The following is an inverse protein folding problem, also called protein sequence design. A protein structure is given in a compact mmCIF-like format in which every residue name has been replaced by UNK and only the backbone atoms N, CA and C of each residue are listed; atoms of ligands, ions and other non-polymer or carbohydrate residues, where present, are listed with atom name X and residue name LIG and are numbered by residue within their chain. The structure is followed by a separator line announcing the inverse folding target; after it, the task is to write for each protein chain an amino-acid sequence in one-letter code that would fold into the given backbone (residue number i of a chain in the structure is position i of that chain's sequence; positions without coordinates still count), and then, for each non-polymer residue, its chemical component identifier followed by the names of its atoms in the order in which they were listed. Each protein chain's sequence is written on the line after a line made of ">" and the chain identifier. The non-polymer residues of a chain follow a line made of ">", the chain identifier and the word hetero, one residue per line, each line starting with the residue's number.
data_IF_164194702062
#
_entry.id   IF_164194702062
#
_cell.length_a   1.000
_cell.length_b   1.000
_cell.length_c   1.000
_cell.angle_alpha   90.00
_cell.angle_beta   90.00
_cell.angle_gamma   90.00
#
_symmetry.space_group_name_H-M   'P 1'
#
loop_
_entity.id
_entity.type
_entity.pdbx_description
1 polymer ?
#
# COMPACT_ATOMS: atom_id res chain seq x y z
N UNK A 1 -9.91 34.59 38.34
CA UNK A 1 -10.70 34.41 37.51
C UNK A 1 -10.11 33.75 35.98
N UNK A 2 -8.81 34.51 35.73
CA UNK A 2 -8.09 34.05 34.71
C UNK A 2 -8.05 32.36 34.29
N UNK A 3 -7.54 32.21 35.57
CA UNK A 3 -6.89 30.52 36.06
C UNK A 3 -8.68 29.72 35.56
N UNK A 4 -9.39 30.24 35.90
CA UNK A 4 -10.77 29.58 36.01
C UNK A 4 -11.42 29.13 34.35
N UNK A 5 -11.36 30.73 33.54
CA UNK A 5 -11.65 30.87 31.91
C UNK A 5 -10.46 29.79 31.49
N UNK A 6 -9.50 29.99 31.94
CA UNK A 6 -7.68 29.50 30.63
C UNK A 6 -8.34 27.65 31.25
N UNK A 7 -8.78 27.35 32.31
CA UNK A 7 -9.36 25.63 32.65
C UNK A 7 -10.44 25.36 31.54
N UNK A 8 -11.42 26.27 32.06
CA UNK A 8 -12.44 25.86 31.28
C UNK A 8 -12.37 25.56 30.00
N UNK A 9 -11.37 26.83 28.90
CA UNK A 9 -11.35 26.40 28.08
C UNK A 9 -10.79 25.47 27.33
N UNK A 10 -9.45 24.94 28.08
CA UNK A 10 -8.59 23.88 27.86
C UNK A 10 -9.09 22.28 28.05
N UNK A 11 -10.48 22.48 28.53
CA UNK A 11 -11.03 21.30 29.17
C UNK A 11 -12.42 20.90 28.01
N UNK A 12 -13.18 22.48 27.51
CA UNK A 12 -14.03 22.18 26.10
C UNK A 12 -13.44 21.93 24.95
N UNK A 13 -11.54 22.57 24.94
CA UNK A 13 -10.72 22.07 23.98
C UNK A 13 -10.71 20.41 23.72
N UNK A 14 -10.44 19.89 25.04
CA UNK A 14 -10.25 18.23 25.17
C UNK A 14 -11.87 17.80 25.17
N UNK A 15 -12.60 18.26 25.37
CA UNK A 15 -14.14 17.43 24.47
C UNK A 15 -13.78 17.67 23.56
N UNK A 16 -13.85 18.60 22.75
CA UNK A 16 -14.26 18.98 21.60
C UNK A 16 -12.92 17.81 20.49
N UNK A 17 -11.95 17.73 21.12
CA UNK A 17 -11.06 17.29 20.37
C UNK A 17 -11.46 15.33 20.88
N UNK A 18 -11.94 14.96 21.57
CA UNK A 18 -12.23 13.68 21.63
C UNK A 18 -13.56 13.39 20.97
N UNK A 19 -14.40 13.96 20.82
CA UNK A 19 -16.15 13.99 20.02
C UNK A 19 -15.45 14.21 18.95
N UNK A 20 -14.40 14.27 18.35
CA UNK A 20 -13.50 14.62 17.03
C UNK A 20 -13.60 13.70 16.83
N UNK A 21 -12.61 13.18 17.41
CA UNK A 21 -11.94 11.54 17.41
C UNK A 21 -12.71 10.00 17.45
N UNK A 22 -14.09 10.43 17.82
CA UNK A 22 -14.76 9.28 18.37
C UNK A 22 -15.95 9.43 17.12
N UNK A 23 -16.05 10.85 16.40
CA UNK A 23 -16.75 10.73 15.40
C UNK A 23 -15.72 10.17 13.86
N UNK A 24 -14.85 10.27 14.08
CA UNK A 24 -14.22 9.63 12.95
C UNK A 24 -13.69 8.19 12.79
N UNK A 25 -13.59 7.69 14.40
CA UNK A 25 -13.65 6.36 14.53
C UNK A 25 -14.93 5.72 14.01
N UNK A 26 -16.41 5.95 14.08
CA UNK A 26 -17.42 5.36 13.57
C UNK A 26 -17.08 5.81 12.68
N UNK A 27 -16.67 6.60 11.84
CA UNK A 27 -16.97 6.83 10.26
C UNK A 27 -15.62 5.90 9.70
N UNK A 28 -14.84 5.63 10.29
CA UNK A 28 -13.99 4.46 10.04
C UNK A 28 -14.20 2.94 9.85
N UNK A 29 -15.15 2.83 10.58
CA UNK A 29 -15.59 1.35 10.55
C UNK A 29 -17.34 1.50 9.23
N UNK A 30 -17.31 2.89 8.95
CA UNK A 30 -18.54 2.05 7.70
C UNK A 30 -17.75 2.63 6.75
N UNK A 31 -16.36 3.11 6.64
CA UNK A 31 -15.92 3.47 5.12
C UNK A 31 -14.94 1.82 4.88
N UNK A 32 -14.75 1.13 5.08
CA UNK A 32 -13.85 -0.66 5.42
C UNK A 32 -14.85 -0.73 4.41
N UNK A 33 -16.04 -1.20 3.70
CA UNK A 33 -16.43 -1.46 2.96
C UNK A 33 -17.05 -0.76 1.55
N UNK A 34 -15.80 -0.21 1.04
CA UNK A 34 -15.96 0.06 -0.07
C UNK A 34 -14.96 0.41 -1.21
N UNK A 35 -14.58 -1.02 -1.84
CA UNK A 35 -13.70 -2.22 -2.22
C UNK A 35 -13.27 -1.21 -3.64
N UNK A 36 -13.77 -0.04 -4.25
CA UNK A 36 -13.94 0.49 -5.39
C UNK A 36 -12.41 1.24 -5.85
N UNK A 37 -10.96 1.50 -5.44
CA UNK A 37 -9.83 1.90 -5.70
C UNK A 37 -8.74 1.38 -5.82
N UNK A 38 -8.79 0.18 -5.77
CA UNK A 38 -8.02 -0.87 -5.75
C UNK A 38 -7.48 -1.40 -6.91
N UNK A 39 -8.20 -1.44 -8.15
CA UNK A 39 -8.18 -2.12 -9.33
C UNK A 39 -8.47 -0.84 -10.48
N UNK A 40 -7.31 -0.29 -11.18
CA UNK A 40 -7.85 0.43 -12.05
C UNK A 40 -7.60 -0.08 -13.76
N UNK A 41 -8.69 0.34 -14.57
CA UNK A 41 -8.22 -0.41 -15.98
C UNK A 41 -7.07 0.03 -16.37
N UNK A 42 -6.61 -0.91 -16.81
CA UNK A 42 -5.32 -0.38 -18.12
C UNK A 42 -6.03 0.38 -19.18
N UNK A 43 -5.25 1.56 -19.21
CA UNK A 43 -5.42 2.23 -20.15
C UNK A 43 -4.96 2.15 -21.86
N UNK A 44 -5.86 1.90 -22.49
CA UNK A 44 -5.35 1.61 -24.03
C UNK A 44 -4.34 2.54 -24.27
N UNK A 45 -3.52 1.42 -24.98
CA UNK A 45 -2.14 2.47 -25.88
C UNK A 45 -0.60 1.99 -24.51
N UNK A 46 -1.23 1.59 -23.37
CA UNK A 46 0.26 1.37 -22.78
C UNK A 46 0.93 -0.49 -22.96
N UNK A 47 1.84 -0.35 -23.28
CA UNK A 47 2.40 -1.48 -23.84
C UNK A 47 3.49 -2.59 -22.90
N UNK A 48 2.50 -2.77 -21.46
CA UNK A 48 3.01 -3.21 -20.35
C UNK A 48 3.05 -4.68 -20.45
N UNK A 49 3.61 -5.76 -19.82
CA UNK A 49 3.17 -6.45 -19.55
C UNK A 49 2.27 -7.65 -18.91
N UNK A 50 1.73 -6.42 -19.19
CA UNK A 50 0.32 -6.99 -17.20
C UNK A 50 -0.40 -8.34 -18.18
N UNK A 51 -0.39 -9.29 -17.08
CA UNK A 51 -1.32 -10.01 -17.06
C UNK A 51 -2.70 -9.97 -15.84
N UNK A 52 -3.86 -9.94 -16.53
CA UNK A 52 -4.78 -10.04 -15.86
C UNK A 52 -5.13 -10.84 -14.45
N UNK A 53 -4.52 -12.38 -15.07
CA UNK A 53 -4.65 -13.53 -14.10
C UNK A 53 -3.85 -13.11 -12.48
N UNK A 54 -2.27 -12.87 -12.86
CA UNK A 54 -1.65 -12.12 -10.96
C UNK A 54 -2.42 -11.21 -11.18
N UNK A 55 -2.62 -9.62 -11.47
CA UNK A 55 -2.76 -8.72 -10.88
C UNK A 55 -4.06 -8.43 -10.17
N UNK A 56 -4.73 -9.57 -10.44
CA UNK A 56 -6.43 -10.29 -9.71
C UNK A 56 -6.24 -11.01 -8.40
N UNK A 57 -4.55 -11.25 -7.83
CA UNK A 57 -4.31 -11.63 -6.52
C UNK A 57 -4.50 -10.45 -5.59
N UNK A 58 -5.26 -10.11 -4.88
CA UNK A 58 -5.57 -8.86 -4.05
C UNK A 58 -5.18 -8.99 -2.53
N UNK A 59 -4.59 -10.35 -2.03
CA UNK A 59 -3.82 -10.40 -0.99
C UNK A 59 -2.33 -10.87 -1.07
N UNK A 60 -1.57 -10.86 -0.06
CA UNK A 60 -0.41 -10.56 0.07
C UNK A 60 0.14 -12.09 0.33
N UNK A 61 -0.76 -12.64 1.10
CA UNK A 61 -0.27 -14.25 1.59
C UNK A 61 -0.80 -14.82 0.34
N UNK A 62 -1.61 -14.33 -0.86
CA UNK A 62 -1.95 -15.32 -1.38
C UNK A 62 -0.80 -15.28 -3.06
N UNK A 63 -0.20 -13.86 -3.06
CA UNK A 63 0.71 -13.58 -3.74
C UNK A 63 1.99 -14.33 -3.81
N UNK A 64 2.12 -14.42 -1.93
CA UNK A 64 3.35 -15.27 -1.81
C UNK A 64 2.91 -16.69 -1.96
N UNK A 65 2.25 -17.31 -2.06
CA UNK A 65 1.78 -18.71 -1.87
C UNK A 65 1.42 -18.76 -3.94
N UNK A 66 1.45 -18.12 -4.35
CA UNK A 66 1.83 -17.96 -5.61
C UNK A 66 2.95 -17.66 -6.22
N UNK A 67 3.42 -17.27 -5.94
CA UNK A 67 5.31 -17.09 -6.68
C UNK A 67 5.66 -18.30 -6.31
N UNK A 68 5.65 -19.17 -4.89
CA UNK A 68 6.15 -20.16 -3.99
C UNK A 68 5.64 -21.59 -4.50
N UNK A 69 4.89 -21.60 -5.24
CA UNK A 69 3.95 -22.71 -6.37
C UNK A 69 4.60 -22.91 -7.51
N UNK A 70 5.13 -21.48 -8.27
CA UNK A 70 5.24 -21.65 -9.38
C UNK A 70 6.84 -21.83 -9.19
N UNK A 71 7.72 -21.13 -8.19
CA UNK A 71 9.28 -21.08 -8.24
C UNK A 71 9.38 -22.84 -7.74
N UNK A 72 8.64 -23.61 -7.17
CA UNK A 72 8.26 -25.23 -6.68
C UNK A 72 7.84 -26.09 -8.27
N UNK A 73 7.08 -25.16 -8.54
CA UNK A 73 6.49 -26.05 -10.15
C UNK A 73 7.62 -26.20 -11.41
N UNK A 74 7.98 -25.51 -11.27
CA UNK A 74 9.38 -24.88 -12.56
C UNK A 74 10.44 -25.41 -12.31
N UNK A 75 10.68 -25.81 -10.91
CA UNK A 75 12.09 -26.13 -10.68
C UNK A 75 13.06 -24.96 -10.80
N UNK A 76 12.89 -23.29 -10.18
CA UNK A 76 13.51 -22.00 -10.23
C UNK A 76 14.14 -22.22 -9.06
N UNK A 77 15.86 -21.95 -9.17
CA UNK A 77 16.49 -22.37 -8.13
C UNK A 77 17.74 -20.99 -8.11
N UNK A 78 18.16 -20.73 -6.93
CA UNK A 78 19.69 -19.85 -7.27
C UNK A 78 19.27 -18.34 -7.67
N UNK A 79 19.67 -17.91 -8.36
CA UNK A 79 19.47 -16.56 -8.94
C UNK A 79 18.40 -16.59 -10.12
N UNK A 80 17.75 -17.29 -9.92
CA UNK A 80 16.68 -17.12 -11.14
C UNK A 80 15.42 -17.04 -10.09
N UNK A 81 15.87 -17.43 -9.10
CA UNK A 81 14.17 -16.96 -8.00
C UNK A 81 13.90 -15.40 -8.30
N UNK A 82 14.89 -14.61 -8.23
CA UNK A 82 14.31 -13.25 -7.92
C UNK A 82 14.04 -12.41 -9.51
N UNK A 83 14.83 -12.90 -10.26
CA UNK A 83 14.84 -12.55 -11.53
C UNK A 83 13.36 -12.88 -11.88
N UNK A 84 12.86 -14.35 -11.92
CA UNK A 84 11.30 -14.64 -12.06
C UNK A 84 10.81 -13.85 -10.98
N UNK A 85 10.59 -13.71 -9.54
CA UNK A 85 9.96 -12.62 -9.18
C UNK A 85 9.63 -11.23 -9.86
N UNK A 86 10.77 -10.69 -9.99
CA UNK A 86 10.25 -9.57 -11.09
C UNK A 86 9.77 -9.15 -11.94
N UNK A 87 9.54 -10.74 -13.33
CA UNK A 87 8.59 -10.70 -14.18
C UNK A 87 7.35 -11.23 -13.23
N UNK A 88 7.12 -11.79 -12.59
CA UNK A 88 5.47 -11.57 -11.90
C UNK A 88 5.12 -10.18 -11.21
N UNK A 89 6.44 -9.55 -10.97
CA UNK A 89 5.68 -8.14 -10.69
C UNK A 89 5.53 -7.35 -11.99
N UNK A 90 5.93 -7.27 -12.60
CA UNK A 90 5.85 -6.47 -14.34
C UNK A 90 4.79 -7.20 -14.67
N UNK A 91 4.22 -8.37 -14.47
CA UNK A 91 3.01 -8.91 -14.85
C UNK A 91 1.98 -8.29 -14.13
N UNK A 92 1.88 -7.86 -12.76
CA UNK A 92 0.91 -8.13 -11.84
C UNK A 92 0.75 -6.28 -11.96
N UNK A 93 1.75 -5.60 -12.03
CA UNK A 93 2.02 -3.87 -11.92
C UNK A 93 1.70 -3.23 -13.49
N UNK A 94 1.08 -2.19 -13.46
CA UNK A 94 1.23 -1.22 -14.59
C UNK A 94 1.49 0.34 -13.98
N UNK A 95 2.57 0.82 -15.09
CA UNK A 95 3.14 1.95 -14.26
C UNK A 95 1.32 3.14 -13.76
N UNK A 96 1.57 3.22 -12.60
CA UNK A 96 0.68 4.29 -11.97
C UNK A 96 0.67 4.30 -10.29
N UNK A 97 0.66 5.24 -10.12
CA UNK A 97 1.38 5.67 -8.36
C UNK A 97 -0.13 4.94 -7.96
N UNK A 98 0.21 3.96 -6.78
CA UNK A 98 -0.51 3.57 -5.83
C UNK A 98 -1.03 4.05 -4.75
N UNK A 99 -2.23 4.80 -4.47
CA UNK A 99 -2.91 5.23 -3.33
C UNK A 99 -3.31 4.39 -2.00
N UNK A 100 -3.03 4.90 -0.89
CA UNK A 100 -4.09 3.90 -0.14
C UNK A 100 -5.51 5.09 0.28
N UNK A 101 -6.20 4.19 0.69
CA UNK A 101 -7.48 5.03 0.88
C UNK A 101 -7.76 5.43 1.72
N UNK A 102 -7.83 7.12 1.51
CA UNK A 102 -7.97 8.24 2.23
C UNK A 102 -9.11 8.39 3.24
N UNK A 103 -10.45 7.24 2.60
CA UNK A 103 -11.59 7.37 2.87
C UNK A 103 -11.46 6.69 4.31
N UNK A 104 -10.50 5.95 5.03
CA UNK A 104 -9.96 5.14 6.11
C UNK A 104 -9.12 5.97 7.06
N UNK A 105 -8.63 7.43 6.45
CA UNK A 105 -7.35 7.72 7.27
C UNK A 105 -7.88 9.46 6.27
N UNK A 106 -8.92 10.33 7.06
CA UNK A 106 -8.98 11.50 7.16
C UNK A 106 -7.71 12.52 7.38
N UNK A 107 -7.17 11.79 8.14
CA UNK A 107 -5.87 12.76 8.95
C UNK A 107 -5.04 12.76 7.77
N UNK A 108 -4.44 12.09 6.57
CA UNK A 108 -3.62 11.91 5.99
C UNK A 108 -3.94 12.53 4.87
N UNK A 109 -5.83 12.70 4.37
CA UNK A 109 -6.14 13.41 3.27
C UNK A 109 -5.79 14.76 3.73
N UNK A 110 -6.18 15.12 4.99
CA UNK A 110 -5.69 16.64 5.80
C UNK A 110 -4.61 17.07 5.01
N UNK A 111 -3.30 15.86 5.44
CA UNK A 111 -2.20 16.31 5.46
C UNK A 111 -1.94 16.42 4.02
N UNK A 112 -2.15 15.46 3.39
CA UNK A 112 -1.78 15.67 1.27
C UNK A 112 -2.42 16.78 1.12
N UNK A 113 -3.62 17.23 1.41
CA UNK A 113 -4.31 18.80 1.00
C UNK A 113 -3.06 19.39 1.29
N UNK A 114 -2.76 19.63 2.68
CA UNK A 114 -2.07 21.04 2.73
C UNK A 114 -0.59 20.88 2.47
N UNK A 115 -0.11 19.98 2.25
CA UNK A 115 1.45 19.67 1.78
C UNK A 115 1.45 18.70 0.72
N UNK A 116 0.76 18.74 -0.23
CA UNK A 116 0.74 17.95 -1.46
C UNK A 116 2.20 17.05 -1.69
N UNK A 117 3.29 18.15 -1.60
CA UNK A 117 4.67 18.05 -1.92
C UNK A 117 5.25 16.60 -1.25
N UNK A 118 4.46 16.13 -0.18
CA UNK A 118 5.10 14.92 0.60
C UNK A 118 4.41 13.76 0.37
N UNK A 119 3.19 13.86 -0.06
CA UNK A 119 2.68 12.72 -1.17
C UNK A 119 2.10 11.60 -0.15
N UNK A 120 1.73 11.71 1.14
CA UNK A 120 1.75 10.99 2.41
C UNK A 120 0.52 9.90 1.92
N UNK A 121 -0.07 10.23 1.09
CA UNK A 121 -0.89 8.96 0.77
C UNK A 121 -0.92 7.67 -0.83
N UNK A 122 0.98 7.81 -0.72
CA UNK A 122 1.43 6.91 -1.97
C UNK A 122 1.23 5.46 -0.79
N UNK A 123 1.12 4.72 -1.28
CA UNK A 123 1.31 3.51 -0.41
C UNK A 123 2.53 2.90 -0.72
N UNK A 124 3.13 2.43 1.08
CA UNK A 124 4.83 2.16 0.81
C UNK A 124 4.30 0.69 1.57
N UNK A 125 3.29 0.19 1.96
CA UNK A 125 3.29 -1.22 2.55
C UNK A 125 3.02 -2.17 2.02
N UNK A 126 4.06 -3.14 1.50
CA UNK A 126 3.36 -4.66 0.59
C UNK A 126 2.06 -4.49 0.97
N UNK A 127 1.04 -5.09 2.07
CA UNK A 127 0.18 -5.58 2.39
C UNK A 127 -1.19 -4.35 1.57
N UNK A 128 -0.93 -2.93 1.64
CA UNK A 128 -1.88 -2.13 0.66
C UNK A 128 -1.56 -2.12 -0.85
N UNK A 129 -0.12 -2.53 -1.02
CA UNK A 129 0.56 -2.67 -2.14
C UNK A 129 -0.16 -3.97 -3.55
N UNK A 130 -0.41 -4.92 -2.51
CA UNK A 130 -0.82 -6.04 -3.14
C UNK A 130 -2.36 -6.05 -3.15
N UNK A 131 -2.91 -5.12 -2.95
CA UNK A 131 -4.77 -4.97 -3.27
C UNK A 131 -4.46 -4.41 -4.56
N UNK A 132 -3.71 -3.37 -4.76
CA UNK A 132 -3.37 -3.05 -6.08
C UNK A 132 -3.03 -3.41 -7.51
N UNK A 133 -3.51 -3.29 -8.72
CA UNK A 133 -2.71 -3.63 -10.17
C UNK A 133 -1.60 -3.05 -10.59
N UNK A 134 -1.69 -1.53 -10.02
CA UNK A 134 -0.96 -0.44 -10.45
C UNK A 134 0.09 0.03 -9.45
N UNK A 135 1.45 0.11 -9.91
CA UNK A 135 2.54 1.09 -9.38
C UNK A 135 3.57 1.78 -10.11
N UNK A 136 4.19 2.77 -9.22
CA UNK A 136 5.16 3.16 -9.82
C UNK A 136 6.40 2.25 -9.33
N UNK A 137 8.20 2.73 -9.94
CA UNK A 137 9.08 1.26 -9.55
C UNK A 137 9.42 1.47 -8.35
N UNK A 138 9.06 2.27 -8.03
CA UNK A 138 9.12 2.03 -5.84
C UNK A 138 8.54 1.40 -5.36
N UNK A 139 7.21 1.53 -5.56
CA UNK A 139 6.15 0.42 -5.12
C UNK A 139 6.46 -1.04 -5.56
N UNK A 140 6.87 -1.33 -7.06
CA UNK A 140 7.24 -2.64 -7.67
C UNK A 140 8.51 -2.64 -6.84
N UNK A 141 9.77 -1.75 -6.16
CA UNK A 141 10.70 -2.81 -5.71
C UNK A 141 10.33 -3.22 -4.34
N UNK A 142 9.31 -2.40 -3.83
CA UNK A 142 8.88 -2.52 -2.31
C UNK A 142 8.30 -4.20 -2.23
N UNK A 143 7.17 -4.04 -3.41
CA UNK A 143 6.93 -5.82 -3.74
C UNK A 143 7.85 -6.68 -3.43
N UNK A 144 8.68 -6.01 -4.26
CA UNK A 144 10.06 -7.41 -5.10
C UNK A 144 10.50 -7.73 -3.45
N UNK A 145 11.40 -6.58 -2.69
CA UNK A 145 12.16 -6.97 -1.57
C UNK A 145 11.09 -7.84 -0.62
N UNK A 146 9.83 -7.26 -0.94
CA UNK A 146 8.96 -8.45 0.27
C UNK A 146 8.40 -9.77 -0.08
N UNK A 147 8.95 -10.00 -1.38
CA UNK A 147 8.66 -11.28 -1.90
C UNK A 147 9.69 -12.01 -1.95
N UNK A 148 11.22 -11.45 -2.28
CA UNK A 148 12.25 -11.79 -2.13
C UNK A 148 12.81 -12.83 -0.94
N UNK A 149 12.51 -11.74 0.11
CA UNK A 149 13.17 -12.25 1.47
C UNK A 149 12.66 -13.36 2.36
N UNK A 150 11.59 -14.15 1.50
CA UNK A 150 11.32 -15.28 1.96
C UNK A 150 11.85 -16.19 1.53
N UNK A 151 12.91 -16.11 0.54
CA UNK A 151 13.98 -17.22 -0.38
C UNK A 151 15.32 -16.34 0.45
N UNK A 152 15.92 -17.88 0.68
CA UNK A 152 16.92 -17.65 1.26
C UNK A 152 18.12 -17.23 0.77
N UNK A 153 18.26 -15.87 -0.24
CA UNK A 153 19.03 -14.82 -1.08
C UNK A 153 19.01 -14.18 0.17
N UNK A 154 20.91 -13.93 0.51
CA UNK A 154 20.74 -12.99 1.44
C UNK A 154 21.51 -11.95 0.57
N UNK A 155 20.15 -11.07 -0.21
CA UNK A 155 19.97 -10.06 -0.31
C UNK A 155 20.25 -9.05 0.49
N UNK A 156 21.94 -9.19 0.88
CA UNK A 156 22.87 -7.76 1.30
C UNK A 156 22.68 -6.50 0.77
N UNK A 157 21.37 -6.06 0.57
CA UNK A 157 21.02 -4.53 -0.28
C UNK A 157 20.06 -3.84 0.54
N UNK A 158 20.12 -3.21 1.77
CA UNK A 158 19.76 -2.18 2.30
C UNK A 158 20.74 -1.52 4.08
N UNK A 159 21.65 -2.23 3.92
CA UNK A 159 22.92 -1.48 5.00
C UNK A 159 23.34 -0.31 4.50
N UNK A 160 23.05 0.04 3.38
CA UNK A 160 23.92 1.20 2.77
C UNK A 160 22.64 2.47 2.27
N UNK A 161 22.18 2.84 3.28
CA UNK A 161 21.36 4.52 2.94
C UNK A 161 21.13 5.35 4.95
#
# INVERSE_FOLDING_TARGET
>A
MIYDSLFKSIFAMGIFFLMLTMYFNITKQLSDDKVSTNFLPLLEGQTEIYDEKIARIDNLKELKEFVNSEILQNNIEGIDIPIYIDDIIRKKYFHHTSYISVESNWILKVFDYLFPEFLFTTAMNPKDLAKKNHGICSQQAIMFQELVKDHELNMLLLDLV
#
